data_IF_243974596570
#
_entry.id   IF_243974596570
#
_cell.length_a   1.000
_cell.length_b   1.000
_cell.length_c   1.000
_cell.angle_alpha   90.00
_cell.angle_beta   90.00
_cell.angle_gamma   90.00
#
_symmetry.space_group_name_H-M   'P 1'
#
loop_
_entity.id
_entity.type
_entity.pdbx_description
1 polymer ?
#
# COMPACT_ATOMS: atom_id res chain seq x y z
N UNK A 1 -12.06 52.78 -4.89
CA UNK A 1 -13.32 52.37 -4.05
C UNK A 1 -14.35 51.50 -5.01
N UNK A 2 -13.30 50.15 -5.19
CA UNK A 2 -13.94 48.79 -6.18
C UNK A 2 -14.33 47.72 -5.31
N UNK A 3 -14.63 48.24 -3.94
CA UNK A 3 -15.71 46.92 -3.47
C UNK A 3 -16.99 47.15 -3.49
N UNK A 4 -17.29 45.93 -4.31
CA UNK A 4 -19.12 45.71 -3.94
C UNK A 4 -19.57 45.42 -5.36
N UNK A 5 -18.50 44.99 -6.53
CA UNK A 5 -19.48 44.33 -7.85
C UNK A 5 -18.39 42.54 -7.55
N UNK A 6 -18.31 41.50 -6.72
CA UNK A 6 -18.19 40.32 -6.68
C UNK A 6 -19.89 39.99 -6.94
N UNK A 7 -20.61 40.13 -8.25
CA UNK A 7 -21.37 39.31 -8.72
C UNK A 7 -21.90 38.46 -7.75
N UNK A 8 -23.27 38.50 -7.53
CA UNK A 8 -24.53 37.48 -7.18
C UNK A 8 -24.60 36.38 -8.57
N UNK A 9 -23.19 35.98 -8.51
CA UNK A 9 -23.50 33.97 -10.33
C UNK A 9 -24.60 33.63 -8.66
N UNK A 10 -25.74 33.43 -9.29
CA UNK A 10 -26.62 32.34 -9.17
C UNK A 10 -26.28 31.08 -9.50
N UNK A 11 -25.16 30.14 -8.93
CA UNK A 11 -25.16 28.92 -8.85
C UNK A 11 -25.84 28.10 -9.81
N UNK A 12 -25.49 28.17 -10.67
CA UNK A 12 -26.64 27.07 -11.91
C UNK A 12 -26.62 25.85 -10.86
N UNK A 13 -27.69 25.35 -10.95
CA UNK A 13 -27.39 23.80 -10.78
C UNK A 13 -26.85 23.07 -11.77
N UNK A 14 -26.55 23.34 -12.91
CA UNK A 14 -26.04 22.59 -14.03
C UNK A 14 -24.59 22.77 -13.81
N UNK A 15 -24.00 23.88 -13.30
CA UNK A 15 -22.87 24.34 -13.01
C UNK A 15 -21.69 23.35 -11.80
N UNK A 16 -22.81 23.05 -10.64
CA UNK A 16 -22.63 22.16 -9.87
C UNK A 16 -22.44 20.95 -9.67
N UNK A 17 -23.53 20.27 -11.09
CA UNK A 17 -23.25 18.82 -11.32
C UNK A 17 -21.52 18.82 -12.54
N UNK A 18 -21.80 20.03 -13.08
CA UNK A 18 -20.58 19.63 -14.25
C UNK A 18 -19.31 19.97 -13.45
N UNK A 19 -18.96 20.74 -12.16
CA UNK A 19 -17.83 20.72 -11.56
C UNK A 19 -17.43 19.42 -10.49
N UNK A 20 -18.73 19.27 -9.83
CA UNK A 20 -18.49 18.47 -8.39
C UNK A 20 -18.82 16.85 -8.57
N UNK A 21 -19.16 16.56 -9.83
CA UNK A 21 -19.52 15.21 -9.94
C UNK A 21 -17.82 14.42 -10.26
N UNK A 22 -17.07 15.41 -11.19
CA UNK A 22 -15.94 15.01 -11.92
C UNK A 22 -14.86 14.38 -10.28
N UNK A 23 -14.68 15.61 -9.37
CA UNK A 23 -14.39 15.82 -8.36
C UNK A 23 -14.82 14.48 -7.17
N UNK A 24 -16.17 13.96 -7.22
CA UNK A 24 -16.40 12.98 -6.41
C UNK A 24 -16.09 11.41 -7.35
N UNK A 25 -16.29 11.61 -8.25
CA UNK A 25 -15.89 10.69 -9.13
C UNK A 25 -14.34 10.02 -9.23
N UNK A 26 -13.48 11.60 -9.52
CA UNK A 26 -12.07 11.16 -8.56
C UNK A 26 -11.70 10.38 -7.43
N UNK A 27 -12.63 11.12 -6.62
CA UNK A 27 -12.30 10.61 -5.03
C UNK A 27 -12.77 9.17 -4.99
N UNK A 28 -13.85 8.69 -5.71
CA UNK A 28 -14.94 7.01 -5.84
C UNK A 28 -13.34 6.33 -6.60
N UNK A 29 -12.89 6.62 -7.13
CA UNK A 29 -11.94 5.95 -8.49
C UNK A 29 -10.88 5.73 -7.28
N UNK A 30 -10.78 6.35 -7.01
CA UNK A 30 -9.39 6.75 -6.60
C UNK A 30 -9.03 5.80 -4.70
N UNK A 31 -10.85 5.87 -4.32
CA UNK A 31 -11.21 4.86 -2.97
C UNK A 31 -11.55 3.64 -3.32
N UNK A 32 -11.37 3.12 -4.53
CA UNK A 32 -12.35 1.86 -5.12
C UNK A 32 -10.65 1.37 -5.65
N UNK A 33 -9.77 1.72 -5.87
CA UNK A 33 -7.77 1.60 -6.45
C UNK A 33 -7.07 1.36 -4.92
N UNK A 34 -7.40 2.12 -4.09
CA UNK A 34 -6.79 1.99 -2.41
C UNK A 34 -7.38 1.19 -1.53
N UNK A 35 -8.72 0.84 -1.87
CA UNK A 35 -8.93 -0.56 -1.25
C UNK A 35 -9.77 -1.78 -1.88
N UNK A 36 -8.49 -1.82 -2.91
CA UNK A 36 -8.82 -3.04 -3.94
C UNK A 36 -8.43 -4.31 -3.43
N UNK A 37 -8.69 -5.45 -3.63
CA UNK A 37 -8.78 -6.55 -3.31
C UNK A 37 -7.38 -6.76 -3.35
N UNK A 38 -6.47 -6.26 -4.82
CA UNK A 38 -5.06 -6.33 -5.07
C UNK A 38 -4.59 -5.59 -3.48
N UNK A 39 -4.59 -4.23 -3.64
CA UNK A 39 -3.81 -3.84 -2.34
C UNK A 39 -4.27 -4.25 -1.14
N UNK A 40 -5.03 -4.84 -0.41
CA UNK A 40 -5.19 -5.53 0.48
C UNK A 40 -4.25 -6.46 0.68
N UNK A 41 -4.39 -7.72 -0.71
CA UNK A 41 -3.59 -8.73 -0.68
C UNK A 41 -2.13 -7.92 -0.81
N UNK A 42 -1.60 -7.26 -1.31
CA UNK A 42 -0.70 -6.44 -1.22
C UNK A 42 -0.32 -6.13 0.36
N UNK A 43 -0.84 -5.38 1.19
CA UNK A 43 -0.54 -5.31 2.32
C UNK A 43 -0.67 -6.21 2.97
N UNK A 44 -1.24 -7.89 3.29
CA UNK A 44 -0.96 -8.86 4.01
C UNK A 44 0.26 -8.98 3.66
N UNK A 45 0.23 -9.54 2.36
CA UNK A 45 1.68 -10.15 1.65
C UNK A 45 2.77 -9.52 2.36
N UNK A 46 2.81 -8.05 2.76
CA UNK A 46 3.85 -7.56 2.88
C UNK A 46 4.09 -7.37 4.60
N UNK A 47 2.77 -7.54 5.07
CA UNK A 47 3.03 -7.85 6.83
C UNK A 47 3.44 -9.51 7.36
N UNK A 48 3.30 -10.53 5.90
CA UNK A 48 3.44 -11.60 6.49
C UNK A 48 5.63 -11.79 6.23
N UNK A 49 6.00 -10.65 5.08
CA UNK A 49 7.39 -10.86 4.82
C UNK A 49 8.01 -10.08 5.77
N UNK A 50 7.56 -9.31 6.57
CA UNK A 50 7.91 -8.84 7.51
C UNK A 50 8.03 -9.58 8.79
N UNK A 51 7.25 -10.49 9.20
CA UNK A 51 7.30 -11.87 9.75
C UNK A 51 8.30 -13.00 9.16
N UNK A 52 9.21 -12.42 7.72
CA UNK A 52 9.67 -13.37 7.67
C UNK A 52 9.13 -15.17 6.96
N UNK A 53 8.15 -14.62 6.63
CA UNK A 53 7.17 -16.15 5.92
C UNK A 53 7.03 -16.10 4.39
N UNK A 54 7.79 -16.82 3.76
CA UNK A 54 8.16 -16.75 2.36
C UNK A 54 7.09 -17.13 1.58
N UNK A 55 6.27 -17.89 2.32
CA UNK A 55 5.09 -18.91 1.49
C UNK A 55 3.68 -17.87 1.71
N UNK A 56 3.64 -17.19 2.78
CA UNK A 56 2.13 -15.99 2.76
C UNK A 56 2.76 -14.50 2.30
N UNK A 57 4.14 -14.31 1.99
CA UNK A 57 4.78 -13.10 1.55
C UNK A 57 4.91 -13.06 0.05
N UNK A 58 4.53 -14.63 -0.61
CA UNK A 58 5.14 -14.86 -1.96
C UNK A 58 4.38 -13.68 -3.20
N UNK A 59 2.90 -13.08 -2.43
CA UNK A 59 2.81 -12.10 -3.67
C UNK A 59 3.34 -10.77 -3.90
N UNK A 60 3.30 -10.47 -2.56
CA UNK A 60 4.86 -8.93 -2.86
C UNK A 60 6.09 -9.57 -3.24
N UNK A 61 7.25 -10.50 -3.15
CA UNK A 61 8.23 -11.07 -3.61
C UNK A 61 8.09 -11.27 -5.00
N UNK A 62 7.10 -11.98 -5.14
CA UNK A 62 6.88 -11.96 -7.09
C UNK A 62 6.32 -10.80 -7.69
N UNK A 63 5.70 -9.96 -6.86
CA UNK A 63 5.52 -8.67 -7.52
C UNK A 63 7.17 -7.64 -7.86
N UNK A 64 8.02 -7.77 -7.13
CA UNK A 64 8.99 -7.15 -7.32
C UNK A 64 10.43 -7.90 -7.69
N UNK A 65 10.32 -9.16 -7.86
CA UNK A 65 11.68 -10.04 -8.08
C UNK A 65 12.38 -9.86 -9.54
N UNK A 66 11.29 -9.62 -10.45
CA UNK A 66 11.82 -9.00 -11.51
C UNK A 66 12.85 -7.33 -11.88
N UNK A 67 12.24 -7.07 -11.16
CA UNK A 67 12.88 -5.78 -10.93
C UNK A 67 13.91 -5.70 -10.26
N UNK A 68 14.30 -6.27 -9.04
CA UNK A 68 15.36 -6.57 -8.13
C UNK A 68 16.35 -7.50 -8.56
N UNK A 69 16.04 -8.19 -9.59
CA UNK A 69 16.71 -9.45 -10.37
C UNK A 69 17.06 -10.52 -9.23
N UNK A 70 16.22 -10.95 -8.47
CA UNK A 70 15.91 -11.36 -7.53
C UNK A 70 15.91 -13.42 -7.83
N UNK A 71 17.10 -14.17 -7.59
CA UNK A 71 17.24 -15.05 -7.50
C UNK A 71 16.33 -15.98 -6.26
N UNK A 72 14.94 -16.11 -6.38
CA UNK A 72 14.04 -16.58 -5.86
C UNK A 72 14.06 -18.00 -4.73
N UNK A 73 14.87 -18.78 -5.19
CA UNK A 73 15.43 -20.04 -4.24
C UNK A 73 16.45 -19.67 -3.49
N UNK A 74 17.39 -18.82 -3.35
CA UNK A 74 18.74 -18.49 -2.95
C UNK A 74 18.24 -17.17 -1.59
N UNK A 75 17.11 -16.27 -2.06
CA UNK A 75 16.20 -15.48 -1.37
C UNK A 75 15.55 -16.55 -0.30
N UNK A 76 14.88 -17.74 -0.74
CA UNK A 76 13.82 -18.07 0.24
C UNK A 76 14.75 -19.09 1.18
N UNK A 77 16.10 -19.42 0.90
CA UNK A 77 17.17 -20.18 1.95
C UNK A 77 17.35 -18.98 2.50
N UNK A 78 17.93 -17.74 2.25
CA UNK A 78 18.35 -17.02 3.31
C UNK A 78 17.50 -16.36 4.68
N UNK A 79 16.05 -16.30 3.44
CA UNK A 79 14.78 -16.14 4.72
C UNK A 79 14.44 -17.05 5.88
N UNK A 80 14.71 -18.59 5.32
CA UNK A 80 14.57 -20.01 6.10
C UNK A 80 15.55 -19.85 7.31
N UNK A 81 16.93 -19.45 6.67
CA UNK A 81 17.51 -19.68 7.75
C UNK A 81 17.56 -18.21 8.62
N UNK A 82 17.26 -17.29 8.40
CA UNK A 82 17.04 -15.53 9.00
C UNK A 82 15.65 -16.15 10.26
N UNK A 83 14.80 -16.93 9.34
CA UNK A 83 13.47 -16.90 10.21
C UNK A 83 14.04 -18.19 11.89
N UNK A 84 14.69 -18.58 11.48
CA UNK A 84 14.61 -19.68 12.08
C UNK A 84 16.03 -19.09 13.20
N UNK A 85 17.23 -18.48 12.82
CA UNK A 85 17.81 -17.77 13.94
C UNK A 85 17.00 -17.17 15.06
N UNK A 86 16.06 -16.20 14.08
CA UNK A 86 15.44 -15.01 14.96
C UNK A 86 14.75 -15.90 16.29
N UNK A 87 13.57 -16.88 15.56
CA UNK A 87 12.86 -17.51 16.41
C UNK A 87 13.69 -18.21 17.77
N UNK A 88 14.98 -18.56 17.32
CA UNK A 88 15.74 -19.42 18.50
C UNK A 88 16.03 -18.23 19.22
N UNK A 89 16.03 -16.88 19.20
CA UNK A 89 16.32 -16.20 19.83
C UNK A 89 15.01 -15.54 20.82
N UNK A 90 13.90 -14.85 20.19
CA UNK A 90 12.54 -14.44 20.89
C UNK A 90 11.46 -15.00 19.49
N UNK A 91 11.16 -15.95 19.78
CA UNK A 91 9.84 -16.50 19.18
C UNK A 91 8.68 -15.79 18.67
N UNK A 92 8.38 -14.51 19.32
CA UNK A 92 7.31 -13.80 19.03
C UNK A 92 8.44 -12.59 18.51
N UNK A 93 9.23 -12.53 17.25
CA UNK A 93 10.20 -11.20 16.85
C UNK A 93 9.34 -10.66 16.20
N UNK A 94 9.62 -9.08 15.97
CA UNK A 94 9.06 -8.37 15.36
C UNK A 94 10.10 -8.13 14.69
N UNK A 95 9.80 -7.54 13.62
CA UNK A 95 11.20 -6.66 12.58
C UNK A 95 11.54 -4.78 13.08
N UNK A 96 10.69 -4.44 14.19
CA UNK A 96 11.15 -3.20 15.08
C UNK A 96 12.32 -4.22 15.87
N UNK A 97 12.47 -5.63 16.54
CA UNK A 97 13.73 -6.00 17.02
C UNK A 97 15.00 -6.09 16.46
N UNK A 98 14.86 -6.09 14.85
CA UNK A 98 16.05 -6.41 14.28
C UNK A 98 16.97 -4.76 13.54
N UNK A 99 15.55 -3.89 13.82
CA UNK A 99 16.18 -2.07 13.51
C UNK A 99 16.32 -1.47 14.58
N UNK A 100 16.41 -1.96 16.27
CA UNK A 100 16.49 -1.29 17.00
C UNK A 100 18.08 -1.52 17.59
N UNK A 101 18.99 -2.24 16.43
CA UNK A 101 20.38 -2.13 16.59
C UNK A 101 21.42 -0.79 16.00
#
# INVERSE_FOLDING_TARGET
MWCLQLVEQKVDSNTMVEAYIPVINSVIKNLKYRFSKESLLMACSVECFMKMDFIESSYFINHYKDILIMDIHAFKSQMTVARNCMITIKPDFDINDILAK
#
